data_IF_752488792920
#
_entry.id   IF_752488792920
#
_cell.length_a   1.000
_cell.length_b   1.000
_cell.length_c   1.000
_cell.angle_alpha   90.00
_cell.angle_beta   90.00
_cell.angle_gamma   90.00
#
_symmetry.space_group_name_H-M   'P 1'
#
loop_
_entity.id
_entity.type
_entity.pdbx_description
1 polymer ?
#
# COMPACT_ATOMS: atom_id res chain seq x y z
N UNK A 1 26.63 22.97 160.19
CA UNK A 1 26.41 23.26 158.81
C UNK A 1 26.68 24.92 158.48
N UNK A 2 26.16 25.80 159.67
CA UNK A 2 26.16 27.14 159.45
C UNK A 2 27.72 27.93 159.40
N UNK A 3 28.77 27.36 159.88
CA UNK A 3 29.91 27.52 159.72
C UNK A 3 30.61 27.58 158.61
N UNK A 4 30.59 26.86 157.94
CA UNK A 4 30.81 26.30 156.40
C UNK A 4 29.91 27.59 155.39
N UNK A 5 28.41 27.74 155.63
CA UNK A 5 27.97 28.64 154.80
C UNK A 5 28.22 30.64 154.87
N UNK A 6 29.09 29.91 156.14
CA UNK A 6 29.99 31.88 156.62
C UNK A 6 31.29 31.82 155.81
N UNK A 7 32.02 30.83 156.22
CA UNK A 7 33.17 31.17 155.24
C UNK A 7 33.13 30.99 153.70
N UNK A 8 32.09 30.12 153.20
CA UNK A 8 31.92 30.19 151.95
C UNK A 8 31.33 31.59 151.29
N UNK A 9 29.94 32.25 152.00
CA UNK A 9 29.91 33.71 152.01
C UNK A 9 31.07 34.59 152.24
N UNK A 10 31.45 34.44 152.68
CA UNK A 10 33.11 35.69 153.46
C UNK A 10 33.83 35.25 152.02
N UNK A 11 34.29 34.37 151.81
CA UNK A 11 35.23 33.61 150.78
C UNK A 11 34.37 34.41 149.14
N UNK A 12 33.40 34.17 149.34
CA UNK A 12 32.52 34.87 147.66
C UNK A 12 32.72 36.30 147.79
N UNK A 13 32.30 37.00 149.42
CA UNK A 13 32.15 38.28 149.27
C UNK A 13 33.62 38.91 149.14
N UNK A 14 34.66 38.11 149.38
CA UNK A 14 36.17 38.47 149.05
C UNK A 14 36.45 38.47 147.49
N UNK A 15 35.97 37.48 146.66
CA UNK A 15 36.38 37.34 145.66
C UNK A 15 35.85 37.93 144.93
N UNK A 16 34.53 38.49 145.37
CA UNK A 16 33.62 39.89 144.55
C UNK A 16 34.46 40.79 144.76
N UNK A 17 34.73 41.18 146.11
CA UNK A 17 35.73 42.30 145.90
C UNK A 17 36.62 42.46 145.30
N UNK A 18 37.70 41.44 145.27
CA UNK A 18 38.69 41.04 144.28
C UNK A 18 38.52 41.73 143.07
N UNK A 19 37.31 41.14 142.26
CA UNK A 19 36.76 40.96 141.02
C UNK A 19 36.46 42.79 140.51
N UNK A 20 35.47 43.24 141.76
CA UNK A 20 35.20 44.54 141.13
C UNK A 20 36.44 45.21 141.45
N UNK A 21 37.43 45.03 142.50
CA UNK A 21 38.51 45.96 142.10
C UNK A 21 39.44 45.93 140.66
N UNK A 22 39.46 44.34 140.21
CA UNK A 22 40.11 44.23 139.00
C UNK A 22 39.77 44.58 137.75
N UNK A 23 38.31 44.37 137.76
CA UNK A 23 37.22 44.82 136.55
C UNK A 23 37.39 45.86 136.14
N UNK A 24 38.06 47.12 136.53
CA UNK A 24 38.37 48.62 136.25
C UNK A 24 39.78 48.65 135.27
N UNK A 25 40.67 47.62 135.42
CA UNK A 25 41.95 47.48 135.12
C UNK A 25 41.51 46.56 133.93
N UNK A 26 40.85 45.37 133.67
CA UNK A 26 40.87 44.67 132.73
C UNK A 26 39.88 45.52 131.44
N UNK A 27 38.73 46.33 131.81
CA UNK A 27 38.09 46.65 131.19
C UNK A 27 38.98 48.12 130.51
N UNK A 28 39.38 48.87 130.88
CA UNK A 28 40.65 50.13 130.01
C UNK A 28 41.71 49.16 129.24
N UNK A 29 42.31 48.28 129.65
CA UNK A 29 42.72 47.18 128.61
C UNK A 29 42.21 46.87 127.21
N UNK A 30 40.71 45.88 127.46
CA UNK A 30 40.19 45.88 126.50
C UNK A 30 39.58 47.11 125.78
N UNK A 31 39.37 48.09 126.19
CA UNK A 31 38.86 49.36 125.37
C UNK A 31 40.31 50.00 124.68
N UNK A 32 41.65 49.97 125.10
CA UNK A 32 42.43 50.36 124.17
C UNK A 32 42.76 49.42 123.41
N UNK A 33 42.71 48.00 122.75
CA UNK A 33 42.98 47.40 121.98
C UNK A 33 42.19 47.68 121.40
N UNK A 34 40.23 47.59 121.51
CA UNK A 34 39.47 48.16 120.79
C UNK A 34 39.64 49.41 120.25
N UNK A 35 39.82 50.28 121.02
CA UNK A 35 40.88 51.60 120.23
C UNK A 35 41.57 51.69 119.04
N UNK A 36 42.92 50.86 119.30
CA UNK A 36 43.71 50.86 118.72
C UNK A 36 43.41 50.23 116.92
N UNK A 37 42.56 48.60 117.29
CA UNK A 37 41.72 47.92 115.95
C UNK A 37 40.77 49.56 115.48
N UNK A 38 40.13 49.77 116.05
CA UNK A 38 39.10 50.97 115.30
C UNK A 38 39.86 51.97 115.14
N UNK A 39 40.50 52.37 115.33
CA UNK A 39 41.84 53.42 114.88
C UNK A 39 42.54 53.14 113.64
N UNK A 40 42.67 51.50 113.34
CA UNK A 40 43.74 51.04 112.05
C UNK A 40 42.81 50.55 110.88
N UNK A 41 41.50 50.58 111.57
CA UNK A 41 40.13 50.18 110.12
C UNK A 41 39.35 51.34 109.99
N UNK A 42 39.31 52.58 110.96
CA UNK A 42 39.09 53.87 110.08
C UNK A 42 40.13 54.86 109.79
N UNK A 43 40.18 55.35 108.49
CA UNK A 43 40.85 55.94 107.97
C UNK A 43 40.68 57.24 108.88
N UNK A 44 42.16 57.05 109.82
CA UNK A 44 42.01 58.67 110.61
C UNK A 44 42.71 59.73 110.08
N UNK A 45 43.21 60.12 108.55
CA UNK A 45 44.06 60.77 107.92
C UNK A 45 43.57 61.32 106.61
N UNK A 46 42.91 62.83 106.60
CA UNK A 46 42.70 63.43 105.88
C UNK A 46 43.16 62.86 103.91
N UNK A 47 44.26 62.63 103.90
CA UNK A 47 44.97 62.36 103.00
C UNK A 47 44.29 61.37 102.17
N UNK A 48 43.92 59.88 103.20
CA UNK A 48 43.53 58.61 103.04
C UNK A 48 42.05 58.34 102.30
N UNK A 49 41.22 59.34 103.28
CA UNK A 49 40.21 59.67 102.48
C UNK A 49 39.71 60.50 101.12
N UNK A 50 40.86 61.18 100.81
CA UNK A 50 41.08 61.85 99.45
C UNK A 50 41.35 61.09 98.89
N UNK A 51 42.58 59.86 99.25
CA UNK A 51 42.69 59.24 98.03
C UNK A 51 42.03 57.87 97.71
N UNK A 52 40.70 57.55 98.83
CA UNK A 52 39.61 56.48 98.58
C UNK A 52 38.53 57.25 97.50
N UNK A 53 38.61 58.57 97.68
CA UNK A 53 37.55 59.16 96.71
C UNK A 53 38.01 59.48 95.47
N UNK A 54 38.99 59.76 95.06
CA UNK A 54 40.20 60.01 93.71
C UNK A 54 39.95 58.25 93.29
N UNK A 55 40.37 57.43 94.25
CA UNK A 55 39.87 55.87 93.46
C UNK A 55 38.48 55.63 93.05
N UNK A 56 37.38 55.93 94.02
CA UNK A 56 36.09 55.71 93.80
C UNK A 56 35.37 56.34 92.26
N UNK A 57 36.40 58.06 91.92
CA UNK A 57 35.79 58.93 91.40
C UNK A 57 36.51 58.09 90.01
N UNK A 58 38.12 57.63 89.80
CA UNK A 58 38.49 57.16 88.73
C UNK A 58 37.39 55.98 88.30
N UNK A 59 37.21 54.88 89.60
CA UNK A 59 36.64 53.59 88.99
C UNK A 59 35.47 53.70 88.29
N UNK A 60 34.64 54.81 88.84
CA UNK A 60 33.31 55.16 87.82
C UNK A 60 33.45 55.71 86.68
N UNK A 61 34.54 56.66 86.71
CA UNK A 61 34.85 57.18 85.43
C UNK A 61 35.35 56.09 84.00
N UNK A 62 36.23 55.14 85.03
CA UNK A 62 36.56 53.81 83.97
C UNK A 62 34.92 53.23 84.15
N UNK A 63 34.50 52.90 84.80
CA UNK A 63 33.54 52.06 84.56
C UNK A 63 32.22 52.70 83.43
N UNK A 64 32.16 53.87 83.68
CA UNK A 64 31.25 54.66 82.98
C UNK A 64 31.74 55.04 81.13
N UNK A 65 33.20 54.96 80.79
CA UNK A 65 34.36 54.80 79.50
C UNK A 65 33.85 53.61 79.45
N UNK A 66 34.04 52.47 79.68
CA UNK A 66 33.92 51.02 79.47
C UNK A 66 32.45 50.27 78.85
N UNK A 67 31.44 51.12 79.27
CA UNK A 67 29.97 50.88 79.28
C UNK A 67 29.84 51.85 78.32
N UNK A 68 30.35 53.14 77.66
CA UNK A 68 30.37 54.05 76.31
C UNK A 68 31.47 53.35 75.33
N UNK A 69 32.23 53.00 75.24
CA UNK A 69 32.87 51.60 74.31
C UNK A 69 32.09 50.47 74.49
N UNK A 70 31.46 49.87 75.05
CA UNK A 70 30.75 48.57 74.93
C UNK A 70 29.71 49.53 74.33
N UNK A 71 29.10 50.39 74.32
CA UNK A 71 27.84 50.82 73.78
C UNK A 71 28.36 51.41 71.99
N UNK A 72 29.45 52.07 71.88
CA UNK A 72 29.95 52.34 70.31
C UNK A 72 30.44 50.77 69.55
N UNK A 73 30.81 50.23 70.34
CA UNK A 73 31.07 48.51 69.90
C UNK A 73 29.74 47.76 69.23
N UNK A 74 28.80 47.71 70.46
CA UNK A 74 27.31 47.29 69.83
C UNK A 74 26.78 48.19 69.12
N UNK A 75 26.81 49.74 69.05
CA UNK A 75 25.93 50.60 67.84
C UNK A 75 26.69 49.55 66.43
N UNK A 76 28.24 50.13 66.34
CA UNK A 76 29.00 49.73 65.38
C UNK A 76 28.46 48.24 64.73
N UNK A 77 28.33 47.41 65.65
CA UNK A 77 27.99 45.96 65.06
C UNK A 77 26.32 45.97 64.46
N UNK A 78 25.61 46.84 65.11
CA UNK A 78 24.07 46.60 64.89
C UNK A 78 23.94 47.62 63.47
N UNK A 79 24.97 48.25 63.08
CA UNK A 79 25.05 48.98 61.57
C UNK A 79 25.64 48.20 61.07
N UNK A 80 26.90 47.69 61.28
CA UNK A 80 27.27 46.39 60.01
C UNK A 80 26.23 45.28 59.81
N UNK A 81 25.40 44.82 60.66
CA UNK A 81 23.95 43.98 60.92
C UNK A 81 23.21 44.44 59.64
N UNK A 82 22.98 45.81 59.95
CA UNK A 82 22.24 46.74 59.17
C UNK A 82 22.47 46.87 57.90
N UNK A 83 23.79 47.05 57.53
CA UNK A 83 24.05 47.04 56.30
C UNK A 83 24.10 45.86 55.48
N UNK A 84 24.51 45.04 56.35
CA UNK A 84 24.32 43.51 55.50
C UNK A 84 23.28 43.14 55.20
N UNK A 85 22.10 43.17 56.24
CA UNK A 85 20.62 42.99 55.94
C UNK A 85 20.33 43.85 54.48
N UNK A 86 20.37 44.90 54.69
CA UNK A 86 20.40 45.47 53.31
C UNK A 86 21.12 44.81 51.91
N UNK A 87 22.13 44.53 51.45
CA UNK A 87 22.54 44.12 51.03
C UNK A 87 22.20 42.56 50.60
N UNK A 88 21.88 42.24 51.09
CA UNK A 88 21.04 40.62 51.50
C UNK A 88 19.68 41.02 50.97
N UNK A 89 18.90 41.81 51.59
CA UNK A 89 17.60 42.54 50.71
C UNK A 89 17.68 42.91 49.29
N UNK A 90 18.74 43.92 48.74
CA UNK A 90 18.72 44.17 47.63
C UNK A 90 19.06 42.83 46.42
N UNK A 91 20.35 41.96 47.02
CA UNK A 91 20.35 40.78 46.03
C UNK A 91 18.98 39.81 46.07
N UNK A 92 17.97 39.34 47.54
CA UNK A 92 16.59 39.03 46.95
C UNK A 92 15.86 39.60 45.68
N UNK A 93 15.89 41.04 46.20
CA UNK A 93 14.88 42.00 45.53
C UNK A 93 15.14 41.42 43.75
N UNK A 94 16.96 41.48 43.56
CA UNK A 94 17.04 41.48 42.46
C UNK A 94 16.26 39.88 41.64
N UNK A 95 17.05 38.92 42.59
CA UNK A 95 17.11 37.27 42.68
C UNK A 95 15.31 37.50 42.38
N UNK A 96 14.47 37.90 43.36
CA UNK A 96 13.14 37.93 42.46
C UNK A 96 12.40 38.30 41.69
N UNK A 97 12.86 39.79 41.36
CA UNK A 97 12.73 40.13 39.85
C UNK A 97 13.07 39.44 38.59
N UNK A 98 14.26 38.73 39.05
CA UNK A 98 15.00 37.61 37.45
C UNK A 98 13.91 36.22 37.52
N UNK A 99 13.48 35.92 38.72
CA UNK A 99 12.65 34.71 38.82
C UNK A 99 11.61 35.01 38.12
N UNK A 100 10.81 36.11 38.78
CA UNK A 100 9.49 36.82 37.79
C UNK A 100 9.87 36.72 36.38
N UNK A 101 10.51 37.22 35.74
CA UNK A 101 11.05 37.54 34.15
C UNK A 101 10.97 36.33 33.72
N UNK A 102 12.09 35.53 34.18
CA UNK A 102 12.31 33.58 33.71
C UNK A 102 10.58 32.98 33.45
N UNK A 103 10.12 33.66 34.48
CA UNK A 103 8.83 32.63 34.66
C UNK A 103 7.84 33.12 33.74
N UNK A 104 7.97 34.65 33.51
CA UNK A 104 7.02 35.36 32.67
C UNK A 104 7.78 34.41 31.13
N UNK A 105 8.92 34.98 30.69
CA UNK A 105 9.40 33.96 29.54
C UNK A 105 9.24 33.07 29.39
N UNK A 106 9.35 32.02 30.35
CA UNK A 106 8.59 30.33 30.45
C UNK A 106 7.10 30.76 29.87
N UNK A 107 6.17 31.23 30.09
CA UNK A 107 4.61 31.47 30.31
C UNK A 107 5.08 31.48 28.89
N UNK A 108 5.08 32.85 28.58
CA UNK A 108 5.07 33.30 26.80
C UNK A 108 6.03 32.24 25.90
N UNK A 109 7.00 31.65 25.94
CA UNK A 109 7.39 29.86 25.46
C UNK A 109 6.50 28.85 25.37
N UNK A 110 5.78 28.75 26.45
CA UNK A 110 4.61 27.91 26.05
C UNK A 110 3.40 28.04 25.66
N UNK A 111 2.98 29.66 25.72
CA UNK A 111 1.89 29.79 24.60
C UNK A 111 2.37 29.75 23.46
N UNK A 112 3.44 30.20 22.72
CA UNK A 112 4.31 30.59 21.54
C UNK A 112 4.36 28.77 20.78
N UNK A 113 4.19 27.80 22.15
CA UNK A 113 4.38 26.14 21.54
C UNK A 113 3.10 25.68 21.70
N UNK A 114 2.07 26.10 22.51
CA UNK A 114 0.48 25.80 22.05
C UNK A 114 0.13 26.27 21.15
N UNK A 115 0.56 27.77 20.04
CA UNK A 115 0.19 28.21 19.28
C UNK A 115 0.56 27.22 18.24
N UNK A 116 2.04 27.29 18.42
CA UNK A 116 2.78 26.21 17.24
C UNK A 116 1.96 24.66 16.85
N UNK A 117 1.50 24.39 18.20
CA UNK A 117 0.90 22.93 18.21
C UNK A 117 -0.34 22.99 17.71
N UNK A 118 -0.94 23.72 17.94
CA UNK A 118 -2.16 24.06 17.08
C UNK A 118 -1.73 24.74 15.52
N UNK A 119 -1.00 25.17 14.84
CA UNK A 119 -0.64 25.58 13.34
C UNK A 119 -0.55 24.12 12.84
N UNK A 120 0.47 23.39 13.48
CA UNK A 120 0.75 22.03 13.41
C UNK A 120 -0.48 20.74 13.41
N UNK A 121 -0.98 20.96 13.74
CA UNK A 121 -2.49 20.34 14.22
C UNK A 121 -3.12 20.47 12.70
N UNK A 122 -3.46 22.05 12.42
CA UNK A 122 -4.37 22.54 11.37
C UNK A 122 -4.07 21.46 9.95
N UNK A 123 -1.51 21.77 10.09
CA UNK A 123 -1.08 21.62 8.81
C UNK A 123 -1.41 19.74 8.48
N UNK A 124 -1.27 19.34 9.65
CA UNK A 124 -1.24 17.73 9.49
C UNK A 124 -3.06 17.43 8.91
N UNK A 125 -4.13 18.19 9.29
CA UNK A 125 -5.39 17.91 8.94
C UNK A 125 -5.53 18.35 8.06
N UNK A 126 -4.98 19.25 7.16
CA UNK A 126 -4.68 19.71 5.71
C UNK A 126 -4.42 18.39 4.67
N UNK A 127 -3.19 18.15 5.23
CA UNK A 127 -2.23 16.74 4.28
C UNK A 127 -3.08 15.90 4.66
N UNK A 128 -3.60 15.61 5.85
CA UNK A 128 -4.71 13.92 5.24
C UNK A 128 -5.93 14.20 4.67
N UNK A 129 -6.37 15.46 4.56
CA UNK A 129 -7.72 16.01 3.37
C UNK A 129 -6.85 15.78 2.47
N UNK A 130 -5.77 16.59 1.99
CA UNK A 130 -4.97 16.27 0.65
C UNK A 130 -4.90 14.63 0.16
N UNK A 131 -4.03 13.78 1.08
CA UNK A 131 -3.76 13.02 0.62
C UNK A 131 -5.27 11.87 0.35
N UNK A 132 -6.60 12.33 1.21
CA UNK A 132 -7.92 11.24 0.70
C UNK A 132 -8.33 12.03 -0.46
N UNK A 133 -8.01 13.51 -1.08
CA UNK A 133 -8.51 13.63 -2.49
C UNK A 133 -7.64 13.05 -3.38
N UNK A 134 -6.27 13.19 -3.01
CA UNK A 134 -5.30 12.33 -3.90
C UNK A 134 -5.55 10.93 -4.26
N UNK A 135 -5.86 10.04 -3.23
CA UNK A 135 -6.36 9.12 -3.11
C UNK A 135 -8.02 8.24 -3.83
N UNK A 136 -8.71 9.40 -3.53
CA UNK A 136 -10.00 9.57 -4.32
C UNK A 136 -9.69 9.79 -5.91
N UNK A 137 -8.81 10.62 -6.47
CA UNK A 137 -8.56 11.27 -7.29
C UNK A 137 -8.19 9.80 -8.27
N UNK A 138 -7.33 9.51 -7.68
CA UNK A 138 -6.03 8.18 -8.20
C UNK A 138 -7.05 6.84 -8.58
N UNK A 139 -8.26 7.17 -7.48
CA UNK A 139 -9.25 5.49 -7.55
C UNK A 139 -9.88 5.57 -8.99
N UNK A 140 -10.54 6.96 -9.02
CA UNK A 140 -11.71 8.24 -10.21
C UNK A 140 -10.65 7.81 -11.43
N UNK A 141 -9.35 7.94 -11.27
CA UNK A 141 -8.57 7.77 -12.60
C UNK A 141 -8.54 6.12 -12.91
N UNK A 142 -8.29 5.12 -12.10
CA UNK A 142 -8.08 3.77 -12.42
C UNK A 142 -9.97 3.50 -13.13
N UNK A 143 -10.69 3.76 -12.67
CA UNK A 143 -11.59 4.18 -12.95
C UNK A 143 -12.64 4.25 -14.46
N UNK A 144 -11.79 5.46 -14.75
CA UNK A 144 -11.33 5.90 -15.93
C UNK A 144 -10.46 5.05 -16.85
N UNK A 145 -9.34 4.60 -16.65
CA UNK A 145 -9.13 3.54 -16.77
C UNK A 145 -9.70 2.73 -18.13
N UNK A 146 -10.59 2.01 -16.80
CA UNK A 146 -11.08 0.91 -16.76
C UNK A 146 -12.36 0.96 -18.16
N UNK A 147 -13.07 1.82 -18.18
CA UNK A 147 -13.95 2.79 -18.62
C UNK A 147 -13.48 2.77 -20.27
N UNK A 148 -12.27 3.08 -20.01
CA UNK A 148 -11.82 3.49 -21.95
C UNK A 148 -10.65 2.23 -22.43
N UNK A 149 -10.35 1.18 -21.61
CA UNK A 149 -10.65 -0.06 -21.58
C UNK A 149 -11.64 -0.95 -22.56
N UNK A 150 -12.68 -0.63 -21.84
CA UNK A 150 -13.89 -1.35 -22.00
C UNK A 150 -14.35 -0.67 -23.27
N UNK A 151 -14.30 0.65 -23.56
CA UNK A 151 -14.56 1.28 -24.50
C UNK A 151 -13.97 0.74 -26.23
N UNK A 152 -12.16 0.88 -25.12
CA UNK A 152 -11.76 0.52 -26.51
C UNK A 152 -12.05 -1.10 -27.28
N UNK A 153 -12.63 -2.10 -26.46
CA UNK A 153 -12.58 -3.42 -26.75
C UNK A 153 -14.21 -3.08 -27.35
N UNK A 154 -14.73 -2.07 -27.20
CA UNK A 154 -16.27 -2.34 -27.98
C UNK A 154 -15.81 -2.12 -29.01
N UNK A 155 -15.03 -0.65 -29.14
CA UNK A 155 -14.47 0.14 -30.68
C UNK A 155 -13.87 -1.07 -31.57
N UNK A 156 -12.82 -1.88 -31.31
CA UNK A 156 -12.05 -2.72 -31.85
C UNK A 156 -13.05 -3.69 -32.42
N UNK A 157 -14.18 -4.31 -31.74
CA UNK A 157 -15.24 -5.34 -31.81
C UNK A 157 -15.75 -4.86 -32.53
N UNK A 158 -16.68 -3.50 -32.72
CA UNK A 158 -17.55 -3.19 -33.93
C UNK A 158 -16.73 -2.38 -35.37
N UNK A 159 -15.08 -2.17 -35.11
CA UNK A 159 -14.77 -2.47 -36.09
C UNK A 159 -14.33 -3.33 -36.97
N UNK A 160 -14.43 -4.47 -36.43
CA UNK A 160 -14.27 -6.22 -36.71
C UNK A 160 -15.10 -6.08 -37.36
N UNK A 161 -16.21 -6.50 -36.94
CA UNK A 161 -17.42 -6.34 -37.41
C UNK A 161 -17.94 -5.65 -38.80
N UNK A 162 -17.37 -4.47 -38.53
CA UNK A 162 -17.48 -3.51 -39.88
C UNK A 162 -16.42 -3.90 -41.20
N UNK A 163 -15.46 -4.80 -40.76
CA UNK A 163 -14.57 -5.15 -41.59
C UNK A 163 -14.98 -6.74 -42.33
N UNK A 164 -15.17 -7.51 -41.45
CA UNK A 164 -16.41 -8.58 -41.84
C UNK A 164 -17.54 -8.45 -42.88
N UNK A 165 -18.36 -7.18 -42.63
CA UNK A 165 -19.46 -6.79 -43.38
C UNK A 165 -18.94 -6.22 -44.47
N UNK A 166 -17.60 -5.37 -44.52
CA UNK A 166 -17.02 -4.85 -45.56
C UNK A 166 -16.34 -6.13 -46.77
N UNK A 167 -16.14 -7.26 -46.35
CA UNK A 167 -15.77 -8.70 -47.15
C UNK A 167 -16.84 -9.22 -47.07
N UNK A 168 -18.26 -8.84 -46.26
CA UNK A 168 -19.20 -10.12 -47.11
C UNK A 168 -20.14 -8.99 -48.18
N UNK A 169 -20.06 -7.44 -48.05
CA UNK A 169 -20.25 -7.05 -49.28
C UNK A 169 -19.61 -6.87 -50.65
N UNK A 170 -18.40 -7.10 -50.38
CA UNK A 170 -17.53 -7.38 -51.78
C UNK A 170 -17.70 -8.89 -52.00
N UNK A 171 -18.10 -9.56 -51.37
CA UNK A 171 -18.17 -10.82 -51.61
C UNK A 171 -19.71 -10.96 -52.45
N UNK A 172 -20.93 -10.60 -52.31
CA UNK A 172 -22.09 -10.31 -52.21
C UNK A 172 -22.05 -9.31 -53.68
N UNK A 173 -21.12 -8.10 -54.09
CA UNK A 173 -21.09 -7.75 -55.18
C UNK A 173 -20.09 -8.64 -56.30
N UNK A 174 -19.35 -9.24 -55.81
CA UNK A 174 -18.53 -9.83 -57.10
C UNK A 174 -19.54 -11.42 -57.05
N UNK A 175 -20.52 -11.99 -56.51
CA UNK A 175 -21.86 -12.80 -56.26
C UNK A 175 -22.79 -12.07 -57.56
N UNK A 176 -22.88 -11.08 -57.52
CA UNK A 176 -23.66 -10.09 -58.58
C UNK A 176 -22.94 -9.93 -59.22
N UNK A 177 -21.87 -9.66 -60.00
CA UNK A 177 -20.86 -9.52 -61.17
C UNK A 177 -21.28 -11.11 -61.67
N UNK A 178 -20.38 -11.83 -61.67
CA UNK A 178 -20.78 -13.37 -61.45
C UNK A 178 -22.21 -13.67 -62.48
N UNK A 179 -23.27 -13.32 -61.13
CA UNK A 179 -24.41 -13.45 -62.19
C UNK A 179 -24.95 -12.72 -63.37
N UNK A 180 -24.27 -11.59 -63.40
CA UNK A 180 -24.64 -10.71 -64.06
C UNK A 180 -24.19 -11.28 -65.39
N UNK A 181 -22.90 -11.82 -65.04
CA UNK A 181 -22.20 -11.90 -66.34
C UNK A 181 -22.79 -13.74 -66.79
N UNK A 182 -23.68 -14.19 -66.02
CA UNK A 182 -23.97 -15.42 -66.48
C UNK A 182 -25.87 -15.21 -67.11
N UNK A 183 -26.30 -14.35 -66.66
CA UNK A 183 -27.28 -13.78 -67.11
C UNK A 183 -26.87 -13.44 -68.49
N UNK A 184 -25.71 -12.37 -69.19
CA UNK A 184 -25.29 -12.00 -70.58
C UNK A 184 -25.00 -13.34 -71.20
N UNK A 185 -24.07 -14.17 -70.60
CA UNK A 185 -23.87 -15.44 -71.17
C UNK A 185 -25.67 -15.83 -71.42
N UNK A 186 -26.05 -16.34 -70.92
CA UNK A 186 -27.82 -16.96 -71.12
C UNK A 186 -28.25 -16.28 -72.10
N UNK A 187 -28.17 -14.27 -72.28
CA UNK A 187 -28.68 -13.86 -73.29
C UNK A 187 -27.91 -14.35 -74.30
N UNK A 188 -26.82 -14.30 -74.59
CA UNK A 188 -26.04 -14.74 -76.01
C UNK A 188 -26.27 -15.81 -76.18
N UNK A 189 -26.42 -16.89 -75.48
CA UNK A 189 -26.64 -18.17 -75.79
C UNK A 189 -27.99 -17.97 -76.07
N UNK A 190 -28.92 -17.82 -75.14
CA UNK A 190 -30.45 -17.47 -76.07
C UNK A 190 -30.56 -16.45 -77.39
N UNK A 191 -29.90 -15.80 -77.59
CA UNK A 191 -29.55 -15.30 -79.10
C UNK A 191 -29.46 -15.81 -79.98
N UNK A 192 -28.29 -16.66 -79.68
CA UNK A 192 -27.72 -17.91 -80.72
C UNK A 192 -28.78 -18.65 -81.17
N UNK A 193 -29.06 -19.46 -80.03
CA UNK A 193 -30.58 -20.05 -80.00
C UNK A 193 -31.75 -19.78 -80.76
N UNK A 194 -32.06 -18.41 -80.66
CA UNK A 194 -33.04 -17.69 -81.49
C UNK A 194 -32.50 -17.71 -83.06
N UNK A 195 -31.08 -17.16 -82.92
CA UNK A 195 -30.67 -17.40 -84.45
C UNK A 195 -30.18 -18.49 -85.63
N UNK A 196 -30.22 -19.51 -84.95
CA UNK A 196 -30.39 -21.04 -85.15
C UNK A 196 -31.62 -20.93 -85.65
N UNK A 197 -32.70 -20.84 -84.56
CA UNK A 197 -34.25 -21.84 -85.04
C UNK A 197 -34.32 -20.14 -86.36
N UNK A 198 -34.20 -19.15 -86.68
CA UNK A 198 -34.91 -18.60 -87.64
C UNK A 198 -33.31 -19.08 -89.12
N UNK A 199 -32.63 -19.66 -88.93
CA UNK A 199 -31.91 -20.25 -89.76
C UNK A 199 -32.61 -21.49 -89.83
N UNK A 200 -32.82 -22.60 -89.27
CA UNK A 200 -33.31 -23.66 -89.70
C UNK A 200 -35.17 -23.60 -89.72
N UNK A 201 -36.02 -22.47 -89.61
CA UNK A 201 -37.09 -21.94 -90.17
C UNK A 201 -36.52 -21.20 -91.68
N UNK A 202 -35.76 -20.62 -91.89
CA UNK A 202 -34.98 -20.54 -93.38
C UNK A 202 -34.89 -21.59 -94.02
N UNK A 203 -34.26 -22.50 -93.93
CA UNK A 203 -33.74 -23.79 -94.58
C UNK A 203 -35.82 -24.43 -94.49
N UNK A 204 -36.08 -24.60 -93.34
CA UNK A 204 -37.68 -25.56 -94.10
C UNK A 204 -38.45 -24.39 -94.80
N UNK A 205 -38.99 -23.46 -94.46
CA UNK A 205 -38.96 -22.27 -95.99
C UNK A 205 -38.41 -23.02 -96.98
N UNK A 206 -37.07 -22.86 -97.16
CA UNK A 206 -35.97 -23.57 -98.49
C UNK A 206 -37.11 -24.79 -98.51
N UNK A 207 -37.12 -25.84 -97.96
CA UNK A 207 -36.75 -27.20 -98.64
C UNK A 207 -38.63 -27.31 -98.30
N UNK A 208 -39.46 -26.52 -98.11
CA UNK A 208 -40.75 -26.41 -98.07
C UNK A 208 -41.15 -26.34 -99.43
N UNK A 209 -40.39 -25.08 -100.09
CA UNK A 209 -40.27 -24.01 -101.55
C UNK A 209 -39.99 -25.25 -102.35
N UNK A 210 -39.45 -25.98 -102.18
CA UNK A 210 -38.40 -27.16 -102.87
C UNK A 210 -39.44 -27.63 -103.53
N UNK A 211 -39.73 -28.58 -102.10
CA UNK A 211 -40.97 -29.77 -102.05
C UNK A 211 -42.31 -29.08 -102.99
N UNK A 212 -42.73 -27.58 -102.78
CA UNK A 212 -44.11 -27.62 -103.62
C UNK A 212 -43.69 -27.09 -105.33
N UNK A 213 -42.27 -26.86 -105.19
CA UNK A 213 -41.79 -26.67 -106.92
C UNK A 213 -41.99 -28.30 -107.18
N UNK A 214 -41.35 -29.39 -106.75
CA UNK A 214 -41.56 -30.86 -106.91
C UNK A 214 -42.67 -31.11 -107.02
N UNK A 215 -43.81 -31.12 -106.22
CA UNK A 215 -44.69 -31.30 -106.29
C UNK A 215 -45.62 -30.95 -107.64
N UNK A 216 -45.15 -29.35 -107.73
CA UNK A 216 -45.76 -28.70 -109.12
C UNK A 216 -45.25 -29.13 -110.44
N UNK A 217 -44.10 -30.22 -110.10
CA UNK A 217 -43.65 -30.98 -111.24
C UNK A 217 -43.82 -32.13 -111.67
N UNK A 218 -44.36 -32.63 -110.57
CA UNK A 218 -45.34 -33.69 -110.46
C UNK A 218 -46.24 -33.94 -111.18
N UNK A 219 -47.28 -32.65 -110.47
CA UNK A 219 -48.81 -32.32 -111.07
C UNK A 219 -48.71 -31.90 -112.58
N UNK A 220 -47.38 -31.34 -113.59
CA UNK A 220 -47.83 -30.81 -114.22
C UNK A 220 -47.03 -32.19 -115.06
N UNK A 221 -46.11 -33.24 -114.44
CA UNK A 221 -46.16 -34.48 -115.16
C UNK A 221 -47.34 -35.63 -114.92
N UNK A 222 -48.21 -35.43 -114.22
CA UNK A 222 -49.35 -35.83 -113.93
C UNK A 222 -50.32 -35.58 -115.37
N UNK A 223 -50.64 -34.30 -115.20
CA UNK A 223 -50.98 -33.65 -116.18
C UNK A 223 -50.70 -33.85 -117.72
N UNK A 224 -49.39 -34.61 -118.05
CA UNK A 224 -48.71 -34.45 -119.29
C UNK A 224 -49.22 -36.12 -119.19
N UNK A 225 -49.13 -37.02 -118.40
CA UNK A 225 -49.36 -38.46 -118.31
C UNK A 225 -51.05 -38.93 -118.78
N UNK A 226 -51.50 -37.71 -118.33
CA UNK A 226 -53.10 -37.42 -118.63
C UNK A 226 -53.20 -37.26 -119.80
N UNK A 227 -52.15 -36.27 -120.74
CA UNK A 227 -52.64 -36.04 -121.65
C UNK A 227 -52.37 -36.95 -122.76
N UNK A 228 -50.93 -37.82 -122.41
CA UNK A 228 -50.66 -38.36 -123.05
C UNK A 228 -51.60 -40.23 -122.89
N UNK A 229 -52.30 -40.38 -121.87
CA UNK A 229 -53.57 -40.99 -122.45
C UNK A 229 -54.67 -40.66 -122.68
N UNK A 230 -54.68 -39.57 -122.71
CA UNK A 230 -56.09 -38.88 -123.46
C UNK A 230 -56.15 -39.35 -124.94
N UNK A 231 -54.71 -38.75 -125.30
CA UNK A 231 -53.42 -39.04 -126.92
C UNK A 231 -53.79 -40.56 -127.51
N UNK A 232 -53.64 -40.87 -126.20
CA UNK A 232 -53.48 -42.94 -126.92
C UNK A 232 -55.31 -43.43 -126.52
N UNK A 233 -55.75 -42.76 -125.70
CA UNK A 233 -56.94 -43.21 -125.74
C UNK A 233 -58.05 -42.72 -127.04
N UNK A 234 -57.25 -41.43 -127.96
CA UNK A 234 -58.17 -40.91 -129.06
C UNK A 234 -57.71 -41.58 -130.10
N UNK A 235 -56.71 -42.16 -130.41
CA UNK A 235 -55.69 -42.59 -131.11
C UNK A 235 -56.38 -44.03 -130.98
N UNK A 236 -56.34 -44.99 -129.87
CA UNK A 236 -57.34 -46.17 -129.53
C UNK A 236 -58.90 -46.16 -130.28
N UNK A 237 -59.34 -44.68 -130.10
CA UNK A 237 -60.35 -44.50 -130.76
C UNK A 237 -60.74 -44.34 -131.94
N UNK A 238 -58.99 -43.56 -132.57
CA UNK A 238 -59.28 -43.39 -134.30
C UNK A 238 -59.12 -44.83 -134.61
N UNK A 239 -58.02 -45.78 -133.95
CA UNK A 239 -57.94 -47.01 -134.40
C UNK A 239 -59.62 -47.95 -134.41
N UNK A 240 -60.15 -47.42 -133.47
CA UNK A 240 -61.43 -48.52 -133.70
C UNK A 240 -62.99 -47.97 -134.22
N UNK A 241 -62.52 -46.48 -134.56
CA UNK A 241 -63.48 -46.08 -135.72
C UNK A 241 -63.15 -46.18 -137.34
N UNK A 242 -61.43 -46.65 -137.42
CA UNK A 242 -61.40 -47.24 -138.76
C UNK A 242 -61.57 -48.35 -139.05
N UNK A 243 -61.91 -49.62 -138.26
CA UNK A 243 -61.94 -50.61 -138.10
C UNK A 243 -63.38 -50.96 -138.55
N UNK A 244 -63.93 -50.49 -137.74
CA UNK A 244 -65.79 -50.76 -138.20
C UNK A 244 -66.79 -50.17 -139.22
N UNK A 245 -65.84 -50.11 -140.59
CA UNK A 245 -67.22 -50.16 -142.06
C UNK A 245 -66.88 -51.07 -142.70
N UNK A 246 -65.58 -52.02 -142.47
CA UNK A 246 -65.28 -52.89 -143.68
C UNK A 246 -64.87 -54.39 -143.34
N UNK A 247 -65.36 -55.43 -143.14
CA UNK A 247 -65.34 -56.66 -143.33
C UNK A 247 -66.08 -57.40 -142.25
N UNK A 248 -66.98 -58.44 -143.07
CA UNK A 248 -67.49 -59.69 -142.83
C UNK A 248 -66.38 -60.49 -142.56
N UNK A 249 -66.59 -61.84 -141.76
CA UNK A 249 -66.50 -63.42 -141.75
C UNK A 249 -65.12 -63.95 -140.96
N UNK A 250 -65.47 -65.37 -139.81
CA UNK A 250 -64.56 -65.67 -139.46
C UNK A 250 -63.56 -66.34 -138.94
N UNK A 251 -63.51 -66.40 -137.86
CA UNK A 251 -62.79 -67.85 -137.05
C UNK A 251 -61.13 -67.03 -136.66
N UNK A 252 -61.34 -67.30 -135.38
CA UNK A 252 -59.88 -68.18 -135.17
C UNK A 252 -60.48 -67.98 -133.28
N UNK A 253 -60.11 -68.81 -132.38
CA UNK A 253 -60.29 -69.49 -131.54
C UNK A 253 -58.90 -69.87 -131.20
N UNK A 254 -58.32 -70.59 -130.00
CA UNK A 254 -57.91 -70.32 -128.72
C UNK A 254 -56.98 -69.70 -127.94
N UNK A 255 -57.11 -69.76 -126.48
CA UNK A 255 -56.46 -70.39 -125.38
C UNK A 255 -54.96 -69.79 -125.45
N UNK A 256 -54.95 -69.35 -123.82
CA UNK A 256 -53.87 -69.53 -122.77
C UNK A 256 -52.76 -68.77 -123.29
N UNK A 257 -51.78 -68.50 -122.26
CA UNK A 257 -51.35 -68.83 -120.71
C UNK A 257 -50.75 -67.85 -120.22
N UNK A 258 -50.92 -67.42 -118.61
CA UNK A 258 -50.07 -67.87 -117.77
C UNK A 258 -48.36 -67.68 -117.56
N UNK A 259 -47.99 -66.93 -116.87
CA UNK A 259 -46.58 -66.93 -115.92
C UNK A 259 -46.99 -66.16 -115.45
N UNK A 260 -46.97 -66.62 -113.94
CA UNK A 260 -46.58 -67.22 -112.84
C UNK A 260 -45.17 -67.73 -113.38
N UNK A 261 -44.32 -66.93 -112.68
CA UNK A 261 -42.73 -67.06 -111.66
C UNK A 261 -42.89 -65.78 -110.63
N UNK A 262 -42.52 -65.91 -109.10
CA UNK A 262 -42.13 -67.06 -108.49
C UNK A 262 -40.89 -67.17 -108.73
N UNK A 263 -40.12 -67.19 -107.25
CA UNK A 263 -39.21 -67.49 -106.91
C UNK A 263 -37.84 -66.65 -107.14
N UNK A 264 -36.91 -66.15 -106.41
CA UNK A 264 -36.15 -66.84 -105.37
C UNK A 264 -35.77 -66.12 -104.43
N UNK A 265 -35.67 -66.03 -103.35
CA UNK A 265 -35.16 -66.55 -102.29
C UNK A 265 -33.53 -66.59 -101.53
N UNK A 266 -33.55 -65.83 -100.89
CA UNK A 266 -32.65 -66.52 -100.08
C UNK A 266 -32.35 -65.77 -99.06
N UNK A 267 -33.07 -66.29 -97.28
CA UNK A 267 -32.54 -67.15 -96.42
C UNK A 267 -31.38 -66.68 -96.18
N UNK A 268 -30.77 -66.61 -95.02
CA UNK A 268 -30.81 -67.11 -94.05
C UNK A 268 -30.16 -66.38 -92.59
N UNK A 269 -30.09 -67.04 -91.90
CA UNK A 269 -29.39 -67.09 -90.66
C UNK A 269 -29.27 -66.30 -89.03
N UNK A 270 -30.20 -67.28 -88.49
CA UNK A 270 -30.48 -67.29 -86.47
C UNK A 270 -29.26 -66.81 -85.97
N UNK A 271 -29.42 -66.86 -84.61
CA UNK A 271 -28.46 -67.36 -83.53
C UNK A 271 -27.14 -66.44 -83.45
N UNK A 272 -27.42 -65.84 -82.17
CA UNK A 272 -27.11 -66.53 -80.94
C UNK A 272 -25.16 -66.46 -80.65
N UNK A 273 -24.83 -65.82 -79.60
CA UNK A 273 -24.07 -66.68 -78.81
C UNK A 273 -22.52 -65.88 -78.89
N UNK A 274 -21.84 -65.39 -77.90
CA UNK A 274 -20.54 -65.47 -78.09
C UNK A 274 -19.03 -65.25 -78.30
N UNK A 275 -18.73 -63.90 -77.54
CA UNK A 275 -17.95 -64.27 -77.23
C UNK A 275 -16.20 -63.84 -77.67
N UNK A 276 -15.62 -62.77 -77.08
CA UNK A 276 -13.97 -62.79 -76.89
C UNK A 276 -12.91 -62.53 -78.25
N UNK A 277 -11.93 -61.87 -77.91
CA UNK A 277 -11.01 -61.25 -77.59
C UNK A 277 -10.16 -60.97 -78.31
N UNK A 278 -8.97 -59.35 -78.25
CA UNK A 278 -8.06 -59.66 -77.24
C UNK A 278 -7.26 -58.19 -77.07
N UNK A 279 -7.11 -57.22 -76.26
CA UNK A 279 -5.73 -57.55 -75.54
C UNK A 279 -5.38 -55.99 -75.30
N UNK A 280 -5.00 -55.56 -74.12
CA UNK A 280 -4.06 -55.80 -72.60
C UNK A 280 -4.33 -54.51 -71.78
N UNK A 281 -5.03 -55.32 -70.38
CA UNK A 281 -4.36 -55.42 -69.14
C UNK A 281 -3.33 -54.46 -68.67
N UNK A 282 -3.21 -53.36 -67.86
CA UNK A 282 -3.46 -54.51 -66.23
C UNK A 282 -3.81 -53.17 -65.00
N UNK A 283 -4.55 -53.16 -64.06
CA UNK A 283 -4.57 -53.26 -62.60
C UNK A 283 -3.47 -53.51 -61.99
N UNK A 284 -3.24 -52.90 -60.82
CA UNK A 284 -4.24 -52.73 -59.55
C UNK A 284 -4.07 -51.47 -58.54
N UNK A 285 -4.66 -51.21 -57.88
CA UNK A 285 -4.57 -51.09 -56.51
C UNK A 285 -3.05 -50.06 -55.50
N UNK A 286 -4.00 -49.66 -54.46
CA UNK A 286 -3.41 -49.63 -52.87
C UNK A 286 -3.78 -47.93 -52.52
N UNK A 287 -4.51 -48.57 -51.17
CA UNK A 287 -4.25 -47.39 -50.13
C UNK A 287 -3.10 -47.22 -49.45
N UNK A 288 -3.10 -46.48 -48.41
CA UNK A 288 -2.94 -45.23 -47.67
C UNK A 288 -1.60 -44.33 -47.41
N UNK A 289 -1.21 -43.54 -46.60
CA UNK A 289 -0.44 -42.83 -46.13
C UNK A 289 1.04 -42.40 -45.58
N UNK A 290 1.40 -41.28 -44.82
CA UNK A 290 2.41 -40.98 -44.40
C UNK A 290 3.96 -40.69 -45.37
N UNK A 291 4.29 -39.46 -45.27
CA UNK A 291 5.31 -38.96 -44.63
C UNK A 291 6.18 -37.78 -44.86
N UNK A 292 6.72 -37.04 -44.03
CA UNK A 292 7.30 -36.08 -43.79
C UNK A 292 8.72 -35.91 -44.57
N UNK A 293 9.63 -35.12 -44.93
CA UNK A 293 10.37 -34.06 -44.28
C UNK A 293 11.37 -33.86 -45.19
N UNK A 294 11.64 -32.26 -44.81
CA UNK A 294 13.18 -31.89 -45.05
C UNK A 294 13.60 -31.05 -46.69
N UNK A 295 13.25 -29.44 -46.11
CA UNK A 295 14.07 -28.39 -46.01
C UNK A 295 15.29 -28.16 -47.72
N UNK A 296 15.04 -27.07 -47.71
CA UNK A 296 15.93 -26.11 -48.06
C UNK A 296 15.25 -24.72 -48.85
N UNK A 297 16.07 -23.90 -48.77
CA UNK A 297 16.90 -22.86 -48.07
C UNK A 297 16.72 -21.40 -48.51
N UNK A 298 16.94 -20.26 -47.27
CA UNK A 298 16.98 -18.93 -47.65
C UNK A 298 17.70 -18.26 -48.40
N UNK A 299 18.32 -16.97 -48.83
CA UNK A 299 17.73 -15.67 -48.20
C UNK A 299 17.24 -14.24 -48.91
N UNK A 300 16.88 -13.88 -47.67
CA UNK A 300 17.52 -12.39 -47.79
C UNK A 300 16.65 -11.58 -46.36
N UNK A 301 17.63 -11.39 -45.50
CA UNK A 301 18.66 -10.05 -45.16
C UNK A 301 18.11 -8.77 -45.48
N UNK A 302 17.82 -7.91 -44.44
CA UNK A 302 19.03 -7.36 -43.60
C UNK A 302 18.47 -6.00 -42.74
N UNK A 303 18.76 -6.28 -41.69
CA UNK A 303 19.57 -5.51 -40.94
C UNK A 303 19.00 -4.97 -39.46
N UNK A 304 19.18 -6.07 -37.98
CA UNK A 304 20.01 -5.50 -36.86
C UNK A 304 19.92 -4.25 -36.33
N UNK A 305 20.03 -3.84 -35.22
CA UNK A 305 20.42 -4.25 -33.98
C UNK A 305 20.76 -3.22 -32.88
N UNK A 306 20.34 -3.51 -31.34
CA UNK A 306 21.08 -2.91 -30.66
C UNK A 306 20.14 -2.37 -29.56
N UNK A 307 20.07 -3.28 -28.23
CA UNK A 307 21.35 -2.94 -27.46
C UNK A 307 20.46 -4.05 -26.53
N UNK A 308 20.94 -5.17 -26.21
CA UNK A 308 20.95 -6.04 -25.17
C UNK A 308 22.17 -5.68 -23.48
N UNK A 309 22.61 -5.22 -22.68
CA UNK A 309 23.36 -5.49 -21.44
C UNK A 309 22.80 -4.43 -20.46
N UNK A 310 22.46 -5.43 -19.61
CA UNK A 310 22.07 -4.77 -18.12
C UNK A 310 21.29 -6.24 -16.97
N UNK A 311 21.32 -7.55 -17.57
CA UNK A 311 20.62 -8.46 -16.68
C UNK A 311 22.07 -8.57 -15.28
N UNK A 312 23.09 -8.37 -14.51
CA UNK A 312 23.63 -8.58 -13.16
C UNK A 312 23.91 -7.58 -12.45
N UNK A 313 22.41 -7.95 -11.61
CA UNK A 313 22.68 -6.55 -10.46
C UNK A 313 21.44 -6.82 -9.46
N UNK A 314 20.91 -7.69 -9.57
CA UNK A 314 20.06 -8.71 -8.53
C UNK A 314 19.60 -9.78 -8.20
N UNK A 315 20.16 -11.02 -7.51
CA UNK A 315 20.61 -11.77 -7.15
C UNK A 315 20.93 -11.57 -5.77
N UNK A 316 19.84 -11.61 -4.63
CA UNK A 316 20.03 -12.11 -3.26
C UNK A 316 18.98 -11.63 -2.61
N UNK A 317 18.48 -11.95 -2.07
CA UNK A 317 17.13 -13.09 -1.96
C UNK A 317 16.01 -12.55 -1.09
N UNK A 318 14.56 -13.24 -1.84
CA UNK A 318 13.40 -13.04 -1.62
C UNK A 318 13.87 -13.88 0.22
N UNK A 319 13.16 -13.08 1.17
CA UNK A 319 12.67 -14.12 2.58
C UNK A 319 10.94 -12.87 2.16
N UNK A 320 10.15 -13.71 2.19
CA UNK A 320 8.60 -13.76 2.11
C UNK A 320 8.31 -13.04 3.04
N UNK A 321 7.63 -11.35 2.42
CA UNK A 321 6.69 -10.48 3.17
C UNK A 321 5.17 -10.26 2.37
N UNK A 322 4.65 -11.00 2.62
CA UNK A 322 3.38 -11.32 1.93
C UNK A 322 1.94 -11.72 2.91
N UNK A 323 2.13 -11.02 3.58
CA UNK A 323 0.56 -11.62 4.66
C UNK A 323 -0.32 -10.86 4.96
N UNK A 324 -1.21 -10.24 4.38
CA UNK A 324 -2.58 -9.64 4.37
C UNK A 324 -2.97 -8.71 5.93
N UNK A 325 -3.14 -7.34 6.10
CA UNK A 325 -3.51 -6.72 7.42
C UNK A 325 -5.12 -6.61 7.32
N UNK A 326 -5.50 -8.14 8.08
CA UNK A 326 -6.94 -8.04 7.80
C UNK A 326 -7.31 -9.30 8.92
N UNK A 327 -6.74 -9.57 10.27
CA UNK A 327 -6.77 -10.15 11.21
C UNK A 327 -5.94 -9.89 12.19
N UNK A 328 -6.02 -9.38 13.60
CA UNK A 328 -5.62 -9.62 14.58
C UNK A 328 -6.23 -7.70 15.38
N UNK A 329 -7.04 -7.99 16.13
CA UNK A 329 -7.57 -7.09 17.25
C UNK A 329 -6.37 -7.38 18.05
N UNK A 330 -5.76 -6.76 18.50
CA UNK A 330 -4.89 -6.76 20.23
C UNK A 330 -5.70 -6.15 21.00
N UNK A 331 -6.41 -7.64 21.59
CA UNK A 331 -6.78 -7.80 22.88
C UNK A 331 -5.76 -6.94 24.01
N UNK A 332 -5.82 -5.50 24.47
CA UNK A 332 -4.73 -5.14 25.02
C UNK A 332 -4.91 -3.92 25.93
N UNK A 333 -6.29 -4.37 26.66
CA UNK A 333 -6.41 -3.42 27.83
C UNK A 333 -6.23 -4.12 29.27
N UNK A 334 -5.30 -5.57 29.07
CA UNK A 334 -5.54 -6.58 30.16
C UNK A 334 -4.21 -6.27 30.87
N UNK A 335 -3.52 -5.77 30.46
CA UNK A 335 -1.74 -5.88 31.16
C UNK A 335 -1.34 -4.52 31.20
N UNK A 336 -2.23 -3.18 31.23
CA UNK A 336 -1.30 -1.86 32.25
C UNK A 336 -2.19 -1.97 33.20
N UNK A 337 -3.19 -2.60 33.80
CA UNK A 337 -3.70 -2.43 35.55
C UNK A 337 -3.05 -2.85 35.89
N UNK A 338 -1.71 -3.79 36.27
CA UNK A 338 -0.90 -4.20 37.00
C UNK A 338 0.41 -2.83 37.08
N UNK A 339 0.31 -2.77 38.42
CA UNK A 339 0.79 -1.36 38.70
C UNK A 339 0.64 0.15 38.86
N UNK A 340 -0.17 0.48 38.18
CA UNK A 340 -0.69 1.65 38.13
C UNK A 340 -1.02 2.48 39.46
N UNK A 341 -1.78 1.75 40.55
CA UNK A 341 -2.55 1.95 41.67
C UNK A 341 -0.74 2.17 42.61
N UNK A 342 0.05 2.26 42.27
CA UNK A 342 0.99 2.69 43.66
C UNK A 342 1.92 4.15 43.45
N UNK A 343 1.61 4.71 42.44
CA UNK A 343 2.79 5.58 41.77
C UNK A 343 1.92 6.82 42.01
N UNK A 344 0.62 7.37 42.42
CA UNK A 344 0.02 9.06 42.57
C UNK A 344 0.99 8.90 44.02
N UNK A 345 0.53 8.85 45.06
CA UNK A 345 1.22 8.83 46.49
C UNK A 345 2.67 9.00 46.96
N UNK A 346 3.11 8.36 46.16
CA UNK A 346 4.35 8.04 46.67
C UNK A 346 4.99 9.26 46.03
N UNK A 347 5.28 9.73 44.74
CA UNK A 347 5.88 11.20 44.25
C UNK A 347 5.85 12.08 44.94
N UNK A 348 4.95 12.49 45.96
CA UNK A 348 4.86 13.67 47.10
C UNK A 348 5.67 13.14 47.94
N UNK A 349 5.99 12.33 48.45
CA UNK A 349 6.94 11.68 49.90
C UNK A 349 8.19 11.29 49.74
N UNK A 350 9.04 12.09 48.44
CA UNK A 350 10.68 11.92 48.18
C UNK A 350 11.26 13.62 48.52
N UNK A 351 11.36 13.24 50.24
CA UNK A 351 12.34 14.43 50.53
C UNK A 351 14.02 14.65 50.30
N UNK A 352 14.37 12.91 49.63
CA UNK A 352 15.82 13.09 49.40
C UNK A 352 15.86 12.90 48.09
N UNK A 353 17.34 13.68 47.35
CA UNK A 353 17.13 13.63 45.84
C UNK A 353 18.03 12.66 45.80
N UNK A 354 18.39 12.13 47.09
CA UNK A 354 19.42 10.61 46.27
C UNK A 354 18.65 9.41 45.75
N UNK A 355 17.14 9.17 46.64
CA UNK A 355 16.02 8.35 46.25
C UNK A 355 15.55 8.81 45.35
N UNK A 356 15.20 9.50 44.88
CA UNK A 356 14.24 10.16 43.44
C UNK A 356 15.60 9.49 42.45
N UNK A 357 16.80 9.88 42.58
CA UNK A 357 17.90 9.11 41.48
C UNK A 357 17.77 7.98 41.14
N UNK A 358 17.66 7.33 42.11
CA UNK A 358 17.90 5.65 42.23
C UNK A 358 16.22 5.19 41.90
N UNK A 359 15.25 5.45 42.06
CA UNK A 359 13.85 5.34 41.77
C UNK A 359 13.54 5.61 40.18
N UNK A 360 14.18 6.98 39.86
CA UNK A 360 14.69 7.22 37.90
C UNK A 360 14.87 6.46 37.76
N UNK A 361 16.64 5.59 38.05
CA UNK A 361 17.23 4.76 37.09
C UNK A 361 16.26 3.89 37.67
N UNK A 362 15.81 3.21 37.98
CA UNK A 362 15.15 1.64 38.04
C UNK A 362 13.52 1.97 37.07
N UNK A 363 13.29 3.11 36.96
CA UNK A 363 12.20 3.27 35.89
C UNK A 363 12.98 3.43 34.59
N UNK A 364 14.03 3.76 34.60
CA UNK A 364 14.85 4.07 33.19
C UNK A 364 14.77 2.85 32.52
N UNK A 365 15.64 2.02 33.73
CA UNK A 365 15.52 0.23 33.22
C UNK A 365 14.63 -0.42 32.45
N UNK A 366 13.68 -0.15 33.39
CA UNK A 366 11.96 -1.00 33.30
C UNK A 366 12.05 -0.50 31.35
N UNK A 367 11.97 0.98 31.29
CA UNK A 367 11.43 1.59 29.98
C UNK A 367 12.31 1.32 28.80
N UNK A 368 13.54 0.76 28.96
CA UNK A 368 14.67 0.43 28.47
C UNK A 368 14.26 -0.94 27.89
N UNK A 369 14.29 -2.02 28.89
CA UNK A 369 13.69 -3.58 28.89
C UNK A 369 12.48 -3.51 27.71
N UNK A 370 11.24 -2.67 27.81
CA UNK A 370 9.93 -2.46 27.83
C UNK A 370 10.32 -2.55 25.88
N UNK A 371 10.99 -1.17 25.80
CA UNK A 371 11.31 -0.73 24.40
C UNK A 371 12.30 -1.87 23.61
N UNK A 372 13.45 -2.43 24.04
CA UNK A 372 14.36 -3.37 23.63
C UNK A 372 13.21 -4.43 23.21
N UNK A 373 12.10 -5.17 23.60
CA UNK A 373 11.99 -6.14 23.34
C UNK A 373 10.94 -5.66 22.48
N UNK A 374 10.24 -4.39 22.49
CA UNK A 374 9.59 -3.82 20.95
C UNK A 374 10.10 -4.02 19.88
N UNK A 375 11.22 -3.33 19.99
CA UNK A 375 12.46 -3.32 18.55
C UNK A 375 12.94 -4.27 18.55
N UNK A 376 13.16 -5.71 19.24
CA UNK A 376 13.50 -7.10 18.91
C UNK A 376 15.07 -7.80 19.02
N UNK A 377 15.72 -8.26 18.41
CA UNK A 377 17.34 -8.44 18.57
C UNK A 377 17.78 -7.85 17.60
N UNK A 378 17.33 -7.04 16.56
CA UNK A 378 18.41 -5.81 16.01
C UNK A 378 18.34 -4.41 16.30
N UNK A 379 17.98 -4.55 17.79
CA UNK A 379 17.78 -2.82 18.40
C UNK A 379 19.28 -2.44 18.49
N UNK A 380 19.35 -1.28 18.44
CA UNK A 380 20.53 -0.26 18.84
C UNK A 380 20.93 -0.44 20.12
N UNK A 381 19.64 -1.00 20.82
CA UNK A 381 19.67 -1.05 22.41
C UNK A 381 20.46 -2.16 22.50
N UNK A 382 20.18 -3.43 22.02
CA UNK A 382 21.19 -4.78 22.22
C UNK A 382 22.35 -4.31 22.19
N UNK A 383 22.76 -3.70 21.09
CA UNK A 383 23.88 -3.36 20.73
C UNK A 383 24.84 -2.58 21.84
N UNK A 384 23.95 -1.75 22.61
CA UNK A 384 24.68 -0.41 23.49
C UNK A 384 24.76 -1.45 24.68
N UNK A 385 24.23 -2.03 25.03
CA UNK A 385 23.83 -3.01 26.17
C UNK A 385 24.71 -4.22 26.28
N UNK A 386 25.05 -4.54 25.02
CA UNK A 386 26.21 -5.91 24.69
C UNK A 386 27.25 -5.35 24.65
N UNK A 387 27.81 -4.23 24.35
CA UNK A 387 29.26 -3.47 24.51
C UNK A 387 29.66 -2.56 25.94
N UNK A 388 28.51 -2.74 26.78
CA UNK A 388 28.56 -2.41 27.82
C UNK A 388 29.39 -3.70 28.92
N UNK A 389 30.55 -3.51 29.69
CA UNK A 389 31.33 -5.20 29.83
C UNK A 389 30.42 -6.19 30.84
N UNK A 390 30.44 -6.89 30.85
CA UNK A 390 29.59 -7.75 31.36
C UNK A 390 30.05 -7.54 33.48
N UNK A 391 31.08 -6.76 33.92
CA UNK A 391 31.58 -6.19 35.03
C UNK A 391 31.03 -5.07 35.43
N UNK A 392 29.84 -4.39 34.42
CA UNK A 392 29.60 -2.96 35.02
C UNK A 392 28.79 -3.02 36.14
N UNK A 393 29.23 -1.72 37.16
CA UNK A 393 28.44 -2.10 38.63
C UNK A 393 27.13 -1.88 38.47
N UNK A 394 26.05 -3.03 39.46
CA UNK A 394 24.75 -2.81 39.73
C UNK A 394 24.02 -1.45 39.36
N UNK A 395 24.82 -0.81 40.04
CA UNK A 395 24.25 0.57 40.24
C UNK A 395 24.23 1.76 39.10
N UNK A 396 24.75 1.04 37.83
CA UNK A 396 24.83 1.77 36.34
C UNK A 396 22.82 1.33 35.68
N UNK A 397 22.67 1.92 34.81
CA UNK A 397 21.84 2.09 34.27
C UNK A 397 21.87 0.33 32.94
N UNK A 398 22.84 -0.07 32.38
CA UNK A 398 23.08 -1.05 31.64
C UNK A 398 22.78 -2.44 32.66
N UNK A 399 23.52 -1.91 34.18
CA UNK A 399 23.66 -3.25 35.18
C UNK A 399 22.27 -3.24 35.39
N UNK A 400 21.42 -2.58 35.69
CA UNK A 400 20.21 -2.78 35.81
C UNK A 400 19.20 -3.68 35.53
N UNK A 401 19.33 -3.03 34.00
CA UNK A 401 18.53 -3.69 32.91
C UNK A 401 19.32 -5.35 32.83
N UNK A 402 20.40 -5.55 33.16
CA UNK A 402 20.22 -6.91 33.44
C UNK A 402 19.82 -7.59 34.40
N UNK A 403 20.21 -7.01 35.46
CA UNK A 403 19.97 -7.68 37.05
C UNK A 403 18.33 -7.83 36.72
N UNK A 404 17.59 -6.84 36.16
CA UNK A 404 15.74 -7.02 35.97
C UNK A 404 15.23 -8.17 35.02
N UNK A 405 16.63 -8.68 33.52
CA UNK A 405 15.74 -9.44 32.58
C UNK A 405 16.31 -10.92 33.63
N UNK A 406 17.63 -10.79 34.19
CA UNK A 406 18.03 -12.22 35.09
C UNK A 406 16.52 -12.82 36.27
N UNK A 407 16.56 -11.56 36.74
CA UNK A 407 15.10 -11.66 37.65
C UNK A 407 14.06 -12.26 37.08
N UNK A 408 13.73 -11.42 35.95
CA UNK A 408 12.44 -11.60 35.46
C UNK A 408 12.83 -13.80 34.56
N UNK A 409 13.93 -13.53 34.48
CA UNK A 409 14.41 -15.39 33.56
C UNK A 409 14.27 -16.28 34.66
N UNK A 410 14.82 -16.03 35.88
CA UNK A 410 14.37 -16.38 36.98
C UNK A 410 12.53 -16.93 37.36
N UNK A 411 12.24 -15.99 37.24
CA UNK A 411 10.48 -15.94 37.41
C UNK A 411 9.77 -16.63 36.39
N UNK A 412 10.49 -16.82 35.12
CA UNK A 412 10.28 -17.56 34.34
C UNK A 412 10.55 -18.77 34.10
N UNK A 413 11.30 -19.23 35.24
CA UNK A 413 11.81 -20.72 35.06
C UNK A 413 11.63 -21.45 36.10
N UNK A 414 10.69 -20.35 37.25
CA UNK A 414 9.83 -21.22 38.54
C UNK A 414 8.26 -21.47 37.66
#
# INVERSE_FOLDING_TARGET
MITAALVFAFGFLVALLLALLLAPLVWRRAQHIARQEFEATIPANAREIRGTYDHLRARLAFDARKREVAAEERERRAALERADAGRVASENAELKARTQALSAQIAQQMAELEDLNTTLSKRENEADEIDRELRDAHHDLIQKIEELETLGARFNELSDIAEERKITLVALETRNEGLLDDLRQNERRAREANHTIDRLTSELEATSAQLDKERQANRRLDAKVARLTTQLSDRDEQLERMFAQRGNDNGARPTRSATRSRDESAANGRSTNDARGTDRASLPAASPEDAAHKSRDMPRRGVRSGYQILEEASREPAAERGQDPAALRPESEETTSIDREKTETDLLAIHDPAQLREEVAEIAARVIDVTARQEGPNSPIETILARADEDTDPRTLAGRVRSLRKDRSIQAAE
#
